data_IF_367870357358
#
_entry.id   IF_367870357358
#
_cell.length_a   1.000
_cell.length_b   1.000
_cell.length_c   1.000
_cell.angle_alpha   90.00
_cell.angle_beta   90.00
_cell.angle_gamma   90.00
#
_symmetry.space_group_name_H-M   'P 1'
#
loop_
_entity.id
_entity.type
_entity.pdbx_description
1 polymer ?
#
# COMPACT_ATOMS: atom_id res chain seq x y z
N UNK A 1 -45.12 -34.98 36.09
CA UNK A 1 -43.21 -35.33 36.21
C UNK A 1 -43.50 -35.89 34.30
N UNK A 2 -42.54 -34.64 33.56
CA UNK A 2 -41.33 -35.15 32.63
C UNK A 2 -40.73 -36.64 31.94
N UNK A 3 -40.05 -36.97 30.99
CA UNK A 3 -39.56 -35.87 30.14
C UNK A 3 -39.37 -37.09 29.41
N UNK A 4 -39.50 -36.01 28.17
CA UNK A 4 -39.33 -36.62 26.51
C UNK A 4 -38.27 -37.43 26.31
N UNK A 5 -37.62 -38.34 25.21
CA UNK A 5 -37.16 -38.34 24.54
C UNK A 5 -37.15 -39.31 23.38
N UNK A 6 -36.57 -38.84 22.19
CA UNK A 6 -35.25 -37.92 21.79
C UNK A 6 -34.69 -38.74 20.39
N UNK A 7 -35.35 -37.68 19.29
CA UNK A 7 -34.81 -38.51 18.00
C UNK A 7 -33.45 -37.48 18.17
N UNK A 8 -32.10 -38.60 17.68
CA UNK A 8 -30.89 -37.91 17.12
C UNK A 8 -31.02 -38.24 15.75
N UNK A 9 -31.23 -37.28 14.97
CA UNK A 9 -30.91 -37.30 13.72
C UNK A 9 -29.40 -36.23 13.75
N UNK A 10 -28.92 -37.12 13.78
CA UNK A 10 -27.29 -36.42 13.63
C UNK A 10 -27.26 -36.10 11.91
N UNK A 11 -27.37 -34.42 11.24
CA UNK A 11 -27.09 -33.72 10.15
C UNK A 11 -25.56 -34.39 9.59
N UNK A 12 -25.73 -35.35 8.93
CA UNK A 12 -23.73 -35.26 8.37
C UNK A 12 -23.58 -34.80 7.11
N UNK A 13 -23.21 -33.28 6.72
CA UNK A 13 -23.09 -32.66 5.96
C UNK A 13 -21.82 -33.38 4.32
N UNK A 14 -22.67 -34.01 3.69
CA UNK A 14 -21.79 -34.58 2.70
C UNK A 14 -21.38 -33.28 1.64
N UNK A 15 -19.99 -32.78 1.77
CA UNK A 15 -19.28 -32.40 0.71
C UNK A 15 -18.83 -33.34 -0.38
N UNK A 16 -19.81 -32.75 -1.74
CA UNK A 16 -18.77 -33.35 -2.79
C UNK A 16 -17.75 -32.62 -3.48
N UNK A 17 -17.28 -32.36 -3.46
CA UNK A 17 -15.73 -31.68 -4.65
C UNK A 17 -16.22 -32.27 -5.93
N UNK A 18 -16.38 -31.78 -7.27
CA UNK A 18 -16.90 -31.94 -8.57
C UNK A 18 -14.96 -31.58 -9.29
N UNK A 19 -14.27 -32.40 -9.20
CA UNK A 19 -12.86 -32.53 -9.81
C UNK A 19 -12.52 -33.76 -10.42
N UNK A 20 -12.42 -33.89 -11.62
CA UNK A 20 -12.40 -34.75 -12.60
C UNK A 20 -10.77 -34.76 -12.70
N UNK A 21 -10.28 -35.67 -12.51
CA UNK A 21 -9.24 -37.04 -12.94
C UNK A 21 -7.88 -36.55 -12.56
N UNK A 22 -6.87 -37.50 -12.38
CA UNK A 22 -6.55 -38.35 -11.71
C UNK A 22 -5.21 -39.44 -11.09
N UNK A 23 -5.35 -39.24 -9.74
CA UNK A 23 -3.88 -39.82 -9.45
C UNK A 23 -4.32 -41.13 -8.38
N UNK A 24 -4.10 -41.91 -7.96
CA UNK A 24 -4.69 -43.72 -7.20
C UNK A 24 -3.27 -43.52 -6.18
N UNK A 25 -3.80 -42.93 -4.64
CA UNK A 25 -2.89 -43.27 -3.32
C UNK A 25 -3.43 -42.68 -2.29
N UNK A 26 -4.75 -43.44 -1.55
CA UNK A 26 -4.92 -43.02 -0.06
C UNK A 26 -5.86 -41.98 0.07
N UNK A 27 -7.28 -42.63 0.54
CA UNK A 27 -8.20 -41.71 1.12
C UNK A 27 -7.92 -41.64 2.50
N UNK A 28 -7.31 -40.42 2.94
CA UNK A 28 -7.42 -39.90 4.30
C UNK A 28 -8.52 -39.12 4.68
N UNK A 29 -9.52 -39.28 5.43
CA UNK A 29 -10.45 -38.92 5.70
C UNK A 29 -9.83 -38.09 7.05
N UNK A 30 -9.87 -36.74 7.51
CA UNK A 30 -9.74 -36.00 8.69
C UNK A 30 -11.27 -35.75 9.42
N UNK A 31 -11.57 -36.26 10.56
CA UNK A 31 -12.64 -36.25 11.24
C UNK A 31 -12.34 -35.03 12.07
N UNK A 32 -12.79 -33.36 12.28
CA UNK A 32 -12.80 -32.73 12.90
C UNK A 32 -13.71 -32.73 13.85
N UNK A 33 -13.51 -32.76 15.19
CA UNK A 33 -14.47 -32.47 16.10
C UNK A 33 -14.70 -31.18 16.52
N UNK A 34 -16.21 -30.67 16.52
CA UNK A 34 -16.37 -29.20 17.20
C UNK A 34 -15.71 -28.83 18.62
N UNK A 35 -14.71 -28.38 18.18
CA UNK A 35 -13.93 -27.32 19.72
C UNK A 35 -15.29 -26.05 19.71
N UNK A 36 -15.83 -26.93 21.20
CA UNK A 36 -17.07 -26.39 22.18
C UNK A 36 -15.74 -25.06 23.09
N UNK A 37 -16.66 -24.13 21.78
CA UNK A 37 -16.48 -22.36 22.59
C UNK A 37 -17.13 -21.98 23.97
N UNK A 38 -17.06 -21.34 24.67
CA UNK A 38 -17.94 -21.32 26.03
C UNK A 38 -19.27 -19.99 25.45
N UNK A 39 -20.12 -20.12 25.43
CA UNK A 39 -21.42 -19.48 25.73
C UNK A 39 -21.30 -18.28 26.45
N UNK A 40 -20.91 -16.97 25.38
CA UNK A 40 -20.98 -16.13 26.03
C UNK A 40 -22.74 -15.77 26.52
N UNK A 41 -23.19 -15.55 27.23
CA UNK A 41 -24.69 -14.61 27.86
C UNK A 41 -24.84 -13.79 26.91
N UNK A 42 -25.81 -13.77 25.66
CA UNK A 42 -26.27 -12.72 24.94
C UNK A 42 -27.61 -12.32 25.24
N UNK A 43 -27.80 -10.88 25.88
CA UNK A 43 -29.10 -9.89 26.80
C UNK A 43 -29.86 -10.15 25.65
N UNK A 44 -30.96 -10.38 25.70
CA UNK A 44 -32.49 -10.93 25.41
C UNK A 44 -32.79 -9.52 25.10
N UNK A 45 -32.86 -9.14 23.80
CA UNK A 45 -33.60 -8.56 23.03
C UNK A 45 -35.10 -8.19 23.68
N UNK A 46 -35.25 -7.16 23.74
CA UNK A 46 -37.46 -6.49 24.01
C UNK A 46 -38.03 -6.99 22.51
N UNK A 47 -38.79 -7.58 22.74
CA UNK A 47 -40.00 -7.76 21.52
C UNK A 47 -41.12 -6.93 21.38
N UNK A 48 -40.53 -6.30 20.41
CA UNK A 48 -41.83 -5.04 19.62
C UNK A 48 -42.09 -5.94 18.47
N UNK A 49 -43.48 -5.91 19.16
CA UNK A 49 -44.76 -6.54 18.40
C UNK A 49 -45.71 -5.35 17.39
N UNK A 50 -46.05 -5.44 16.13
CA UNK A 50 -46.80 -5.13 15.43
C UNK A 50 -48.27 -5.60 15.39
N UNK A 51 -48.43 -4.70 15.93
CA UNK A 51 -50.10 -5.35 16.24
C UNK A 51 -51.19 -5.43 14.79
N UNK A 52 -51.01 -4.77 13.71
CA UNK A 52 -51.38 -5.21 12.59
C UNK A 52 -51.24 -6.38 11.51
N UNK A 53 -50.02 -6.69 12.02
CA UNK A 53 -49.44 -7.71 10.96
C UNK A 53 -49.19 -9.23 11.71
N UNK A 54 -49.86 -9.79 12.65
CA UNK A 54 -49.41 -10.61 13.55
C UNK A 54 -47.96 -11.49 12.88
N UNK A 55 -47.21 -10.26 13.13
CA UNK A 55 -45.62 -10.96 12.67
C UNK A 55 -44.89 -10.83 13.65
N UNK A 56 -44.40 -11.85 14.44
CA UNK A 56 -43.81 -11.97 15.80
C UNK A 56 -42.07 -12.53 15.31
N UNK A 57 -40.91 -11.35 16.02
CA UNK A 57 -39.39 -11.60 15.40
C UNK A 57 -39.31 -12.51 16.48
N UNK A 58 -39.49 -13.78 16.16
CA UNK A 58 -38.97 -14.43 16.91
C UNK A 58 -37.24 -14.68 17.19
N UNK A 59 -36.57 -14.29 16.40
CA UNK A 59 -34.76 -14.35 16.32
C UNK A 59 -34.51 -12.95 16.03
N UNK A 60 -34.06 -11.97 16.25
CA UNK A 60 -33.49 -11.20 15.78
C UNK A 60 -31.91 -11.80 16.42
N UNK A 61 -30.58 -11.89 15.26
CA UNK A 61 -29.40 -11.63 15.65
C UNK A 61 -28.62 -10.37 14.29
N UNK A 62 -27.73 -9.09 15.99
CA UNK A 62 -27.08 -8.47 14.87
C UNK A 62 -26.01 -9.24 14.10
N UNK A 63 -26.19 -8.53 12.34
CA UNK A 63 -25.13 -9.63 11.70
C UNK A 63 -23.65 -8.96 12.03
N UNK A 64 -22.87 -9.56 11.08
CA UNK A 64 -21.25 -9.33 11.20
C UNK A 64 -21.28 -8.32 10.20
N UNK A 65 -21.18 -6.97 10.59
CA UNK A 65 -20.54 -5.90 9.98
C UNK A 65 -19.23 -6.31 9.00
N UNK A 66 -19.57 -6.33 7.42
CA UNK A 66 -18.43 -6.80 6.30
C UNK A 66 -17.58 -5.65 6.32
N UNK A 67 -16.64 -5.38 5.85
CA UNK A 67 -15.84 -4.68 5.04
C UNK A 67 -16.71 -3.69 4.23
N UNK A 68 -16.26 -2.13 4.40
CA UNK A 68 -17.16 -1.79 3.14
C UNK A 68 -16.35 -0.37 2.96
N UNK A 69 -16.74 0.43 1.81
CA UNK A 69 -16.54 1.61 1.62
C UNK A 69 -16.65 2.83 2.38
N UNK A 70 -16.00 3.66 3.03
CA UNK A 70 -16.45 4.45 3.77
C UNK A 70 -17.72 5.47 3.97
N UNK A 71 -17.72 5.39 2.44
CA UNK A 71 -19.17 6.40 2.04
C UNK A 71 -20.25 5.28 2.23
N UNK A 72 -20.04 4.14 2.55
CA UNK A 72 -21.10 3.00 2.52
C UNK A 72 -21.31 2.62 3.91
N UNK A 73 -20.61 3.73 4.88
CA UNK A 73 -20.92 3.34 6.21
C UNK A 73 -21.99 3.72 7.12
N UNK A 74 -22.78 2.32 7.51
CA UNK A 74 -24.11 3.20 8.31
C UNK A 74 -23.90 3.32 10.21
N UNK A 75 -22.91 3.58 10.20
CA UNK A 75 -22.50 3.54 11.68
C UNK A 75 -22.11 5.71 11.69
N UNK A 76 -21.45 6.20 10.42
CA UNK A 76 -20.85 6.94 10.78
C UNK A 76 -21.05 7.78 9.23
N UNK A 77 -22.05 9.15 9.41
CA UNK A 77 -22.86 9.71 8.35
C UNK A 77 -21.66 10.34 7.27
N UNK A 78 -21.73 10.12 5.90
CA UNK A 78 -21.19 10.71 4.67
C UNK A 78 -21.75 11.91 3.89
N UNK A 79 -20.32 12.63 4.03
CA UNK A 79 -21.29 13.91 2.71
C UNK A 79 -20.46 14.06 1.66
N UNK A 80 -21.02 13.79 0.68
CA UNK A 80 -20.38 13.94 -0.91
C UNK A 80 -20.20 14.88 -1.47
N UNK A 81 -19.02 15.13 -2.01
CA UNK A 81 -18.48 16.48 -2.49
C UNK A 81 -17.23 15.67 -3.55
N UNK A 82 -17.04 16.51 -4.43
CA UNK A 82 -16.52 16.28 -6.11
C UNK A 82 -14.94 15.79 -6.17
N UNK A 83 -14.45 16.91 -5.25
CA UNK A 83 -12.73 16.66 -4.98
C UNK A 83 -12.05 17.65 -4.11
N UNK A 84 -12.46 17.57 -2.86
CA UNK A 84 -12.55 18.11 -1.42
C UNK A 84 -11.27 17.11 -0.84
N UNK A 85 -10.13 17.78 -1.54
CA UNK A 85 -8.71 16.84 -0.53
C UNK A 85 -8.31 17.54 0.46
N UNK A 86 -8.78 18.69 0.93
CA UNK A 86 -7.45 19.86 1.68
C UNK A 86 -7.54 19.39 3.18
N UNK A 87 -9.20 18.79 3.22
CA UNK A 87 -9.52 18.49 5.23
C UNK A 87 -10.70 17.62 4.91
N UNK A 88 -10.98 16.61 5.87
CA UNK A 88 -11.95 16.00 6.02
C UNK A 88 -13.16 16.65 6.06
N UNK A 89 -13.95 16.57 4.96
CA UNK A 89 -15.53 17.26 5.15
C UNK A 89 -16.57 16.79 6.51
N UNK A 90 -16.77 17.29 7.06
CA UNK A 90 -17.68 17.03 8.85
C UNK A 90 -17.77 15.72 9.01
N UNK A 91 -18.02 14.65 8.91
CA UNK A 91 -17.73 13.65 9.86
C UNK A 91 -16.87 12.30 8.80
N UNK A 92 -16.67 13.03 7.80
CA UNK A 92 -15.65 11.88 6.85
C UNK A 92 -14.24 11.33 7.38
N UNK A 93 -14.08 11.84 8.37
CA UNK A 93 -12.97 11.31 8.80
C UNK A 93 -12.91 9.90 9.84
N UNK A 94 -14.44 10.05 10.53
CA UNK A 94 -14.84 9.18 11.51
C UNK A 94 -15.16 7.51 10.84
N UNK A 95 -14.61 6.62 11.46
CA UNK A 95 -14.61 5.17 10.95
C UNK A 95 -15.18 4.38 11.78
N UNK A 96 -15.72 2.93 11.27
CA UNK A 96 -15.62 2.02 12.22
C UNK A 96 -14.48 1.22 11.38
N UNK A 97 -14.76 -0.34 12.26
CA UNK A 97 -13.52 -0.98 12.51
C UNK A 97 -13.58 -1.50 11.29
N UNK A 98 -14.56 -1.58 10.06
CA UNK A 98 -14.84 -2.60 9.01
C UNK A 98 -14.79 -1.24 7.79
N UNK A 99 -14.49 -0.02 7.97
CA UNK A 99 -14.23 0.75 6.81
C UNK A 99 -13.16 0.12 6.43
N UNK A 100 -13.10 0.37 4.96
CA UNK A 100 -11.93 0.82 3.87
C UNK A 100 -11.57 2.15 3.43
N UNK A 101 -10.44 2.60 2.89
CA UNK A 101 -10.32 3.53 2.42
C UNK A 101 -10.54 3.39 0.70
N UNK A 102 -11.49 4.45 0.11
CA UNK A 102 -11.91 3.59 -1.09
C UNK A 102 -10.82 3.96 -2.33
N UNK A 103 -9.82 5.17 -2.07
CA UNK A 103 -8.33 4.89 -2.75
C UNK A 103 -7.51 3.90 -2.66
N UNK A 104 -6.85 3.36 -1.49
CA UNK A 104 -5.90 2.73 -0.85
C UNK A 104 -6.35 1.02 -1.16
N UNK A 105 -7.90 0.84 -0.99
CA UNK A 105 -7.88 -0.31 -1.12
C UNK A 105 -7.67 -1.27 0.28
N UNK A 106 -7.39 -0.58 1.42
CA UNK A 106 -7.34 -1.21 2.55
C UNK A 106 -8.18 -0.54 3.66
N UNK A 107 -8.02 -0.99 4.82
CA UNK A 107 -8.89 -0.17 6.10
C UNK A 107 -8.06 1.25 6.62
N UNK A 108 -9.76 1.84 6.67
CA UNK A 108 -9.56 3.48 6.60
C UNK A 108 -8.30 3.49 7.67
N UNK A 109 -8.45 2.86 8.74
CA UNK A 109 -6.98 3.28 10.34
C UNK A 109 -5.97 2.41 9.52
N UNK A 110 -5.72 1.62 8.59
CA UNK A 110 -3.91 1.74 8.50
C UNK A 110 -3.84 3.19 7.10
N UNK A 111 -5.11 3.63 6.28
CA UNK A 111 -4.66 4.34 5.38
C UNK A 111 -3.94 6.17 6.39
N UNK A 112 -2.64 6.00 5.97
CA UNK A 112 -1.61 7.61 6.30
C UNK A 112 -1.89 8.37 5.21
N UNK A 113 -2.86 8.00 4.25
CA UNK A 113 -3.42 9.97 3.72
C UNK A 113 -5.34 9.55 4.45
N UNK A 114 -5.26 9.09 5.46
CA UNK A 114 -6.48 9.20 5.70
C UNK A 114 -7.15 10.66 5.96
N UNK A 115 -6.34 11.63 6.75
CA UNK A 115 -6.68 12.85 7.47
C UNK A 115 -5.86 13.74 6.65
N UNK A 116 -4.72 13.01 5.96
CA UNK A 116 -3.66 14.28 5.40
C UNK A 116 -4.12 15.20 4.94
N UNK A 117 -3.38 16.86 5.17
CA UNK A 117 -4.19 17.79 4.88
C UNK A 117 -3.86 18.07 3.25
N UNK A 118 -4.33 18.37 2.36
CA UNK A 118 -4.16 18.29 0.92
C UNK A 118 -4.28 17.33 -0.27
N UNK A 119 -4.40 16.34 0.66
CA UNK A 119 -4.38 15.10 0.27
C UNK A 119 -5.33 14.09 0.78
N UNK A 120 -6.10 14.07 1.51
CA UNK A 120 -7.28 13.32 2.46
C UNK A 120 -7.78 12.42 2.07
N UNK A 121 -8.42 11.24 2.29
CA UNK A 121 -8.93 10.36 1.13
C UNK A 121 -9.89 10.22 1.61
N UNK A 122 -10.42 10.13 3.26
CA UNK A 122 -11.50 10.20 4.09
C UNK A 122 -12.85 10.86 3.08
N UNK A 123 -12.81 11.90 2.08
CA UNK A 123 -13.75 12.55 1.69
C UNK A 123 -14.02 11.44 -0.07
N UNK A 124 -13.33 10.31 0.03
CA UNK A 124 -13.30 9.98 -1.16
C UNK A 124 -14.07 8.80 -1.77
N UNK A 125 -15.08 8.67 -3.25
CA UNK A 125 -16.26 8.01 -3.27
C UNK A 125 -16.30 7.49 -4.27
N UNK A 126 -16.69 6.66 -4.58
CA UNK A 126 -17.28 6.08 -5.87
C UNK A 126 -18.30 6.69 -7.06
N UNK A 127 -18.92 7.50 -6.79
CA UNK A 127 -19.64 8.57 -7.98
C UNK A 127 -18.87 9.82 -8.32
N UNK A 128 -18.03 9.99 -8.05
CA UNK A 128 -17.00 11.08 -8.85
C UNK A 128 -16.26 10.85 -9.37
N UNK A 129 -16.33 11.54 -10.44
CA UNK A 129 -14.98 10.99 -11.54
C UNK A 129 -13.81 11.11 -11.01
N UNK A 130 -13.23 12.65 -10.30
CA UNK A 130 -12.54 12.86 -9.77
C UNK A 130 -11.74 11.52 -8.79
N UNK A 131 -12.42 11.70 -8.23
CA UNK A 131 -11.75 10.18 -6.54
C UNK A 131 -11.98 8.51 -7.45
N UNK A 132 -12.61 8.62 -8.51
CA UNK A 132 -12.04 7.31 -9.10
C UNK A 132 -11.17 7.54 -10.25
N UNK A 133 -10.77 8.78 -10.69
CA UNK A 133 -9.14 8.93 -11.18
C UNK A 133 -8.27 8.83 -10.20
N UNK A 134 -8.47 9.47 -9.33
CA UNK A 134 -6.92 9.08 -8.08
C UNK A 134 -7.36 7.54 -7.95
N UNK A 135 -8.39 7.07 -7.48
CA UNK A 135 -8.03 6.02 -7.34
C UNK A 135 -7.31 5.23 -8.31
N UNK A 136 -7.67 5.29 -9.47
CA UNK A 136 -7.28 4.64 -10.78
C UNK A 136 -5.77 4.90 -10.71
N UNK A 137 -5.23 6.22 -10.48
CA UNK A 137 -3.91 6.62 -10.35
C UNK A 137 -3.16 5.76 -9.50
N UNK A 138 -3.64 5.22 -7.98
CA UNK A 138 -3.20 4.92 -7.00
C UNK A 138 -2.92 3.37 -7.50
N UNK A 139 -4.32 2.88 -7.84
CA UNK A 139 -4.23 1.60 -8.10
C UNK A 139 -3.15 1.33 -9.21
N UNK A 140 -2.70 2.25 -10.82
CA UNK A 140 -1.66 1.52 -11.19
C UNK A 140 -0.02 2.44 -10.30
N UNK A 141 0.18 3.32 -9.31
CA UNK A 141 0.84 3.51 -9.12
C UNK A 141 2.38 3.91 -10.23
N UNK A 142 3.53 3.52 -9.82
CA UNK A 142 4.93 3.74 -10.49
C UNK A 142 4.52 3.35 -12.34
N UNK A 143 3.82 2.18 -12.60
CA UNK A 143 2.99 1.77 -13.63
C UNK A 143 2.50 2.66 -14.90
N UNK A 144 1.74 3.77 -14.14
CA UNK A 144 1.41 5.15 -14.85
C UNK A 144 2.58 5.73 -16.24
N UNK A 145 3.53 5.50 -15.87
CA UNK A 145 5.07 5.56 -16.82
C UNK A 145 4.78 4.66 -18.09
N UNK A 146 4.36 3.81 -18.42
CA UNK A 146 4.46 2.32 -19.23
C UNK A 146 2.79 2.94 -19.79
N UNK A 147 2.11 3.76 -19.70
CA UNK A 147 0.57 3.94 -19.92
C UNK A 147 -0.19 2.94 -20.05
N UNK A 148 -0.18 1.90 -19.13
CA UNK A 148 -0.66 0.85 -19.19
C UNK A 148 -2.32 0.83 -18.62
N UNK A 149 -3.51 0.00 -19.00
CA UNK A 149 -4.58 0.20 -18.23
C UNK A 149 -4.66 -0.51 -17.24
N UNK A 150 -5.68 -0.66 -16.25
CA UNK A 150 -6.16 -1.40 -14.84
C UNK A 150 -5.88 -2.62 -15.27
N UNK A 151 -6.36 -2.86 -16.37
CA UNK A 151 -7.31 -4.21 -16.50
C UNK A 151 -5.98 -4.58 -17.20
N UNK A 152 -5.03 -4.16 -17.34
CA UNK A 152 -3.74 -5.03 -17.95
C UNK A 152 -2.44 -5.30 -17.20
N UNK A 153 -2.77 -4.75 -15.89
CA UNK A 153 -2.16 -4.89 -14.97
C UNK A 153 -2.50 -5.97 -13.81
N UNK A 154 -1.61 -7.38 -14.35
CA UNK A 154 -1.37 -8.28 -13.19
C UNK A 154 -0.38 -8.73 -12.20
N UNK A 155 -0.46 -9.29 -11.25
CA UNK A 155 0.37 -9.37 -10.44
C UNK A 155 1.63 -9.35 -10.73
N UNK A 156 2.47 -9.99 -11.39
CA UNK A 156 3.58 -9.72 -11.86
C UNK A 156 3.85 -8.66 -12.19
N UNK A 157 3.32 -7.45 -12.77
CA UNK A 157 3.51 -6.00 -13.32
C UNK A 157 3.33 -5.29 -12.63
N UNK A 158 2.64 -5.93 -11.18
CA UNK A 158 2.42 -4.96 -9.81
C UNK A 158 3.47 -5.25 -9.13
N UNK A 159 3.96 -6.40 -9.01
CA UNK A 159 5.44 -6.65 -8.54
C UNK A 159 6.72 -5.98 -9.07
N UNK A 160 6.95 -5.94 -10.03
CA UNK A 160 7.81 -5.14 -11.12
C UNK A 160 7.91 -3.50 -10.44
N UNK A 161 6.41 -3.12 -10.71
CA UNK A 161 6.32 -1.92 -10.38
C UNK A 161 6.45 -1.60 -8.78
N UNK A 162 5.93 -2.58 -8.00
CA UNK A 162 6.80 -2.10 -6.35
C UNK A 162 8.43 -2.34 -5.99
N UNK A 163 8.67 -3.11 -7.24
CA UNK A 163 10.44 -2.94 -7.23
C UNK A 163 11.24 -1.81 -7.54
N UNK A 164 10.43 -1.24 -8.51
CA UNK A 164 10.56 -0.11 -9.26
C UNK A 164 10.47 1.40 -8.23
N UNK A 165 9.16 1.32 -8.12
CA UNK A 165 9.18 2.46 -7.11
C UNK A 165 10.26 2.46 -5.56
N UNK A 166 10.50 1.93 -5.08
CA UNK A 166 11.43 1.39 -4.12
C UNK A 166 12.66 2.17 -4.61
N UNK A 167 13.18 1.72 -5.90
CA UNK A 167 14.42 2.05 -6.60
C UNK A 167 14.92 3.56 -7.13
N UNK A 168 13.32 3.82 -7.42
CA UNK A 168 13.42 5.40 -7.88
C UNK A 168 13.95 6.36 -6.72
N UNK A 169 12.86 5.63 -5.09
CA UNK A 169 13.09 6.33 -4.39
C UNK A 169 14.32 6.77 -3.24
N UNK A 170 14.98 5.26 -3.73
CA UNK A 170 16.58 5.33 -3.45
C UNK A 170 17.76 5.75 -4.20
N UNK A 171 17.06 5.85 -5.40
CA UNK A 171 17.79 6.75 -6.55
C UNK A 171 17.95 7.53 -6.51
N UNK A 172 16.61 8.38 -6.11
CA UNK A 172 16.71 10.04 -5.90
C UNK A 172 17.40 10.18 -4.49
N UNK A 173 17.46 9.49 -3.46
CA UNK A 173 18.94 9.92 -2.62
C UNK A 173 19.90 9.65 -2.99
N UNK A 174 20.87 9.16 -3.27
CA UNK A 174 21.61 9.21 -4.47
C UNK A 174 21.73 10.11 -4.96
N UNK A 175 20.78 9.92 -6.20
CA UNK A 175 21.38 11.20 -7.42
C UNK A 175 21.56 12.49 -6.45
N UNK A 176 20.49 12.96 -5.45
CA UNK A 176 20.47 13.88 -4.52
C UNK A 176 22.28 14.43 -3.73
N UNK A 177 22.36 13.42 -3.26
CA UNK A 177 23.87 13.18 -3.16
C UNK A 177 24.54 13.75 -3.68
N UNK A 178 25.21 13.07 -5.06
CA UNK A 178 25.80 13.21 -6.53
C UNK A 178 25.36 14.93 -7.29
N UNK A 179 24.68 14.91 -7.02
CA UNK A 179 23.98 16.50 -7.13
C UNK A 179 24.73 17.44 -6.19
N UNK A 180 24.78 17.54 -5.02
CA UNK A 180 25.49 18.47 -3.98
C UNK A 180 26.89 18.11 -3.75
N UNK A 181 27.48 17.08 -4.67
CA UNK A 181 28.79 17.01 -4.80
C UNK A 181 29.80 17.05 -3.50
N UNK A 182 30.89 17.02 -3.14
CA UNK A 182 31.61 16.65 -2.18
C UNK A 182 32.70 17.75 -2.54
N UNK A 183 32.66 18.48 -1.02
CA UNK A 183 34.03 19.66 -1.08
C UNK A 183 34.78 18.76 -0.46
N UNK A 184 35.88 19.34 -1.68
CA UNK A 184 37.55 17.88 -1.22
C UNK A 184 38.41 19.44 -1.07
N UNK A 185 39.23 19.53 0.13
CA UNK A 185 40.60 20.63 -0.08
C UNK A 185 41.82 19.44 -0.86
N UNK A 186 42.08 19.84 -2.04
CA UNK A 186 43.59 19.55 -2.57
C UNK A 186 44.52 19.45 -1.45
N UNK A 187 45.16 18.44 -1.02
CA UNK A 187 46.12 17.66 -0.39
C UNK A 187 47.51 19.13 -0.44
N UNK A 188 47.53 19.40 -1.74
CA UNK A 188 49.03 20.26 -1.94
C UNK A 188 48.73 21.92 -2.33
N UNK A 189 48.14 22.75 -2.14
CA UNK A 189 47.77 23.96 -2.25
C UNK A 189 49.00 25.17 -1.22
N UNK A 190 49.98 24.92 -0.99
CA UNK A 190 51.02 26.07 -0.75
C UNK A 190 50.54 27.35 -0.63
N UNK A 191 49.64 27.80 0.56
CA UNK A 191 49.02 29.32 0.62
C UNK A 191 50.28 30.42 0.46
N UNK A 192 50.36 31.20 0.01
CA UNK A 192 51.29 32.52 0.07
C UNK A 192 50.96 33.30 1.11
N UNK A 193 50.07 33.30 1.40
CA UNK A 193 49.34 34.52 2.82
C UNK A 193 50.20 34.00 3.72
N UNK A 194 51.20 32.58 3.85
CA UNK A 194 51.87 32.38 5.17
C UNK A 194 52.83 31.23 5.00
N UNK A 195 53.55 31.37 4.02
CA UNK A 195 55.22 30.76 3.86
C UNK A 195 55.67 29.50 4.96
N UNK A 196 54.82 29.56 6.31
CA UNK A 196 55.34 28.47 7.34
C UNK A 196 53.84 27.60 8.01
N UNK A 197 52.71 27.39 6.99
CA UNK A 197 51.71 26.85 7.58
C UNK A 197 51.47 25.76 6.91
N UNK A 198 51.07 25.00 7.26
CA UNK A 198 50.72 22.89 6.84
C UNK A 198 49.35 23.44 5.52
N UNK A 199 49.41 22.82 4.30
CA UNK A 199 48.65 22.68 3.27
C UNK A 199 47.13 22.45 4.19
N UNK A 200 46.34 23.76 3.95
CA UNK A 200 44.95 23.40 4.22
C UNK A 200 44.45 24.48 5.73
N UNK A 201 45.74 24.94 6.71
CA UNK A 201 45.41 25.40 7.41
C UNK A 201 45.30 26.57 7.54
N UNK A 202 45.47 27.72 6.27
CA UNK A 202 44.39 29.50 6.24
C UNK A 202 43.56 29.29 6.25
N UNK A 203 42.58 29.98 7.00
CA UNK A 203 41.31 30.48 6.88
C UNK A 203 40.91 31.07 6.07
N UNK A 204 41.52 32.05 5.08
CA UNK A 204 41.32 32.78 4.27
C UNK A 204 41.68 32.15 3.04
N UNK A 205 42.54 31.12 2.83
CA UNK A 205 42.70 30.34 1.25
C UNK A 205 41.93 28.92 1.06
N UNK A 206 41.34 28.61 2.36
CA UNK A 206 40.70 27.42 2.68
C UNK A 206 39.70 27.50 1.83
N UNK A 207 38.81 28.83 2.01
CA UNK A 207 37.48 28.41 0.64
C UNK A 207 37.64 28.92 -0.60
N UNK A 208 39.24 29.39 -0.57
CA UNK A 208 39.32 29.39 -2.87
C UNK A 208 39.85 28.52 -2.84
N UNK A 209 40.38 27.68 -2.29
CA UNK A 209 40.89 26.14 -2.27
C UNK A 209 39.93 24.91 -2.34
N UNK A 210 38.76 25.05 -1.59
CA UNK A 210 37.71 23.64 -1.62
C UNK A 210 37.56 23.53 -3.65
N UNK A 211 37.29 22.40 -3.91
CA UNK A 211 37.30 21.93 -5.59
C UNK A 211 36.02 21.51 -5.04
N UNK A 212 34.82 21.17 -5.99
CA UNK A 212 33.47 20.51 -5.44
C UNK A 212 33.48 18.98 -6.46
N UNK A 213 34.09 18.05 -6.37
CA UNK A 213 34.13 17.06 -6.78
C UNK A 213 32.56 16.29 -7.07
N UNK A 214 32.10 15.71 -8.43
CA UNK A 214 30.57 14.79 -8.14
C UNK A 214 30.99 13.68 -8.04
N UNK A 215 31.11 12.47 -7.77
CA UNK A 215 30.68 10.97 -7.64
C UNK A 215 29.77 10.06 -7.99
N UNK A 216 29.61 10.13 -9.19
CA UNK A 216 28.43 9.18 -9.73
C UNK A 216 28.75 7.80 -9.39
N UNK A 217 29.57 7.43 -8.36
CA UNK A 217 29.84 5.68 -8.17
C UNK A 217 28.62 5.05 -7.26
N UNK A 218 27.79 5.92 -6.65
CA UNK A 218 27.53 5.30 -5.76
C UNK A 218 25.55 5.28 -6.11
N UNK A 219 25.16 6.21 -7.31
CA UNK A 219 24.27 5.91 -8.27
C UNK A 219 24.64 4.87 -9.21
N UNK A 220 25.99 4.54 -9.75
CA UNK A 220 26.36 3.85 -9.97
C UNK A 220 25.77 2.02 -9.93
N UNK A 221 26.52 2.26 -8.39
CA UNK A 221 26.10 0.70 -7.90
C UNK A 221 24.85 0.19 -7.04
N UNK A 222 24.21 1.20 -6.83
CA UNK A 222 22.55 1.69 -6.77
C UNK A 222 21.83 0.83 -8.03
N UNK A 223 22.15 1.41 -9.42
CA UNK A 223 21.59 1.07 -10.48
C UNK A 223 22.33 -0.42 -11.18
N UNK A 224 23.41 -0.64 -10.82
CA UNK A 224 24.20 -1.71 -11.15
C UNK A 224 23.17 -3.31 -10.38
N UNK A 225 23.12 -2.99 -9.13
CA UNK A 225 22.26 -3.85 -7.84
C UNK A 225 21.34 -4.08 -8.80
N UNK A 226 20.41 -3.09 -9.01
CA UNK A 226 18.75 -3.05 -9.79
C UNK A 226 18.15 -4.06 -11.01
N UNK A 227 19.32 -3.43 -11.68
CA UNK A 227 19.58 -4.23 -12.53
C UNK A 227 20.20 -5.63 -12.67
N UNK A 228 21.05 -6.40 -12.46
CA UNK A 228 21.09 -7.70 -11.83
C UNK A 228 19.93 -8.00 -10.87
N UNK A 229 19.48 -7.60 -10.08
CA UNK A 229 18.31 -8.21 -9.38
C UNK A 229 17.38 -8.28 -10.56
N UNK A 230 16.44 -7.34 -11.54
CA UNK A 230 16.09 -7.16 -12.52
C UNK A 230 16.06 -8.66 -13.03
N UNK A 231 17.34 -8.97 -13.86
CA UNK A 231 17.88 -10.23 -14.33
C UNK A 231 17.06 -11.90 -13.84
N UNK A 232 17.07 -11.72 -12.66
CA UNK A 232 16.21 -13.14 -11.85
C UNK A 232 14.98 -13.30 -11.71
N UNK A 233 14.01 -11.74 -11.83
CA UNK A 233 12.52 -11.78 -12.14
C UNK A 233 12.57 -12.65 -13.08
N UNK A 234 10.79 -12.76 -12.97
CA UNK A 234 9.86 -13.18 -13.98
C UNK A 234 10.46 -11.95 -15.33
N UNK A 235 9.89 -12.45 -16.54
CA UNK A 235 10.29 -11.52 -17.75
C UNK A 235 8.94 -10.29 -17.81
N UNK A 236 7.56 -10.19 -16.83
CA UNK A 236 7.04 -8.91 -16.95
C UNK A 236 7.62 -8.14 -15.98
N UNK A 237 7.88 -8.61 -14.77
CA UNK A 237 8.50 -8.16 -13.96
C UNK A 237 10.20 -7.29 -13.87
N UNK A 238 10.83 -7.80 -14.64
CA UNK A 238 11.79 -7.57 -15.47
C UNK A 238 11.99 -6.66 -16.20
N UNK A 239 10.96 -6.46 -17.18
CA UNK A 239 10.63 -5.49 -17.88
C UNK A 239 10.31 -4.27 -17.43
N UNK A 240 9.16 -3.77 -16.57
CA UNK A 240 8.90 -2.96 -15.75
C UNK A 240 10.24 -2.18 -15.31
N UNK A 241 11.09 -3.12 -14.26
CA UNK A 241 12.44 -2.72 -14.57
C UNK A 241 12.97 -1.82 -14.47
N UNK A 242 13.63 -2.73 -15.48
CA UNK A 242 14.52 -2.06 -17.07
C UNK A 242 14.16 -1.12 -17.57
N UNK A 243 12.76 -0.65 -18.15
CA UNK A 243 12.42 0.18 -19.21
C UNK A 243 12.05 1.10 -17.93
N UNK A 244 11.77 1.23 -16.26
CA UNK A 244 11.44 2.28 -15.41
C UNK A 244 13.00 2.71 -15.10
N UNK A 245 13.81 1.59 -14.76
CA UNK A 245 15.46 2.40 -14.46
C UNK A 245 15.57 3.20 -15.59
N UNK A 246 15.86 2.95 -16.82
CA UNK A 246 16.23 3.10 -18.13
C UNK A 246 15.17 4.82 -18.19
N UNK A 247 13.77 5.12 -17.93
CA UNK A 247 13.48 6.21 -17.80
C UNK A 247 13.97 7.49 -16.81
N UNK A 248 13.85 6.95 -15.76
CA UNK A 248 14.23 7.23 -14.54
C UNK A 248 16.09 8.18 -14.94
N UNK A 249 16.99 7.18 -15.07
CA UNK A 249 18.14 7.30 -15.38
C UNK A 249 18.39 8.45 -16.69
N UNK A 250 17.75 8.60 -17.48
CA UNK A 250 17.70 9.49 -18.87
C UNK A 250 17.25 10.41 -18.09
N UNK A 251 16.88 11.22 -16.98
CA UNK A 251 16.54 12.65 -17.06
C UNK A 251 17.76 12.99 -16.33
N UNK A 252 18.72 12.61 -15.38
CA UNK A 252 20.07 12.35 -14.85
C UNK A 252 21.04 13.75 -16.20
N UNK A 253 20.93 14.86 -15.19
CA UNK A 253 22.09 15.59 -15.94
C UNK A 253 23.61 15.63 -15.47
N UNK A 254 24.84 15.95 -16.06
CA UNK A 254 25.41 16.29 -15.41
C UNK A 254 25.85 17.53 -14.84
N UNK A 255 26.47 17.93 -13.78
CA UNK A 255 26.26 18.86 -13.17
C UNK A 255 27.23 19.69 -13.54
N UNK A 256 28.59 19.13 -14.22
CA UNK A 256 29.69 19.88 -15.02
C UNK A 256 29.14 20.56 -16.69
N UNK A 257 28.07 19.86 -16.78
CA UNK A 257 27.53 20.85 -18.28
C UNK A 257 26.75 21.66 -17.87
#
# INVERSE_FOLDING_TARGET
>A
MGPEQGGAQEESVILISDDEAESPLGNSVLLVEPLQKPILEDKKAEEIVDEECELVVTFCKQGKVMPHARYDCMTHSFERAECETCSPLENNANICDQCYCYICDKLASECQNWTAPSHCHCNAHNKSTFWKDQRGLALTGVLVMFNLELTDIDADLRHGGNLLIKFVQELSVEYNTYLVGERVSPNSHECFCHPKRGSGQCNICRPRHMELIYRYSDVFALVTTFLNQAEKENPKAAAVMLLGAAKEIALHKDPAQ
#
